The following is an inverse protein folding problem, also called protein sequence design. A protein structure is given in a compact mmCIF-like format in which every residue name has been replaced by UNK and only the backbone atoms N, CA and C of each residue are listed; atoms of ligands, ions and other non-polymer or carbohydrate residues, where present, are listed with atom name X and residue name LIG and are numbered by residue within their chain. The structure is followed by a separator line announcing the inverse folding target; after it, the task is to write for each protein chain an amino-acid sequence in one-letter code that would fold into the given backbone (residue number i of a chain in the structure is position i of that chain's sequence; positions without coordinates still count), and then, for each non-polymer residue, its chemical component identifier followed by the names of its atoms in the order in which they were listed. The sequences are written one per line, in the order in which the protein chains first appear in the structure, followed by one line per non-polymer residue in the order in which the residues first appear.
data_IF_411957927199
#
_entry.id   IF_411957927199
#
_cell.length_a   1.000
_cell.length_b   1.000
_cell.length_c   1.000
_cell.angle_alpha   90.00
_cell.angle_beta   90.00
_cell.angle_gamma   90.00
#
_symmetry.space_group_name_H-M   'P 1'
#
loop_
_entity.id
_entity.type
_entity.pdbx_description
1 polymer ?
#
# COMPACT_ATOMS: atom_id res chain seq x y z
N UNK A 1 -7.55 2.49 -27.54
CA UNK A 1 -7.64 3.34 -26.29
C UNK A 1 -5.92 3.11 -25.73
N UNK A 2 -4.99 3.79 -26.17
CA UNK A 2 -3.90 3.94 -25.83
C UNK A 2 -3.54 4.92 -25.02
N UNK A 3 -3.61 5.11 -23.60
CA UNK A 3 -3.82 5.93 -22.56
C UNK A 3 -1.98 5.92 -22.04
N UNK A 4 -1.34 6.34 -23.10
CA UNK A 4 0.65 6.48 -22.73
C UNK A 4 1.08 7.25 -22.79
N UNK A 5 0.77 7.98 -21.11
CA UNK A 5 1.61 9.26 -20.73
C UNK A 5 1.62 9.25 -19.39
N UNK A 6 3.16 9.13 -18.44
CA UNK A 6 3.84 9.35 -17.29
C UNK A 6 3.40 7.48 -16.81
N UNK A 7 4.21 7.35 -16.62
CA UNK A 7 5.08 5.47 -15.98
C UNK A 7 3.78 4.77 -15.81
N UNK A 8 3.72 3.76 -16.71
CA UNK A 8 2.74 2.66 -16.12
C UNK A 8 3.14 2.08 -15.04
N UNK A 9 2.23 2.20 -14.02
CA UNK A 9 1.96 1.45 -12.68
C UNK A 9 2.19 -0.04 -12.93
N UNK A 10 2.79 -0.27 -12.10
CA UNK A 10 3.20 -1.93 -12.32
C UNK A 10 2.47 -2.95 -11.25
N UNK A 11 1.85 -2.01 -10.15
CA UNK A 11 1.33 -2.54 -9.06
C UNK A 11 0.45 -1.94 -8.22
N UNK A 12 -0.09 -2.37 -7.12
CA UNK A 12 -0.95 -1.62 -5.99
C UNK A 12 -0.06 -2.44 -4.85
N UNK A 13 -0.17 -1.82 -3.92
CA UNK A 13 -0.27 -1.87 -2.46
C UNK A 13 -0.79 -1.76 -1.56
N UNK A 14 -1.97 -2.63 -0.84
CA UNK A 14 -3.30 -2.28 -0.45
C UNK A 14 -2.74 -2.38 1.02
N UNK A 15 -2.76 -1.59 1.71
CA UNK A 15 -3.49 -1.51 3.54
C UNK A 15 -4.56 -2.29 3.73
N UNK A 16 -4.95 -2.97 4.18
CA UNK A 16 -6.17 -3.42 4.61
C UNK A 16 -6.11 -3.64 6.11
N UNK A 17 -7.58 -3.39 6.09
CA UNK A 17 -8.73 -3.63 5.54
C UNK A 17 -9.11 -2.78 4.72
N UNK A 18 -9.09 -1.66 4.94
CA UNK A 18 -9.88 -0.44 4.51
C UNK A 18 -9.75 -0.10 2.89
N UNK A 19 -8.28 -0.49 2.87
CA UNK A 19 -7.94 0.13 1.18
C UNK A 19 -8.78 -1.15 0.11
N UNK A 20 -9.36 -2.04 0.56
CA UNK A 20 -9.46 -2.75 -0.77
C UNK A 20 -10.49 -2.65 -1.62
N UNK A 21 -11.87 -1.60 -1.15
CA UNK A 21 -12.59 -1.17 -1.93
C UNK A 21 -11.88 -0.28 -2.77
N UNK A 22 -11.52 0.82 -2.34
CA UNK A 22 -10.33 1.66 -3.19
C UNK A 22 -9.44 1.17 -4.05
N UNK A 23 -8.80 0.69 -3.59
CA UNK A 23 -7.17 -0.67 -4.50
C UNK A 23 -8.31 -0.84 -5.49
N UNK A 24 -9.63 -1.60 -5.33
CA UNK A 24 -9.76 -2.33 -6.57
C UNK A 24 -10.73 -1.39 -7.71
N UNK A 25 -10.84 -0.28 -7.24
CA UNK A 25 -11.79 0.98 -8.48
C UNK A 25 -9.93 1.29 -9.19
N UNK A 26 -9.28 1.98 -8.29
CA UNK A 26 -8.40 2.54 -8.93
C UNK A 26 -7.45 1.20 -9.54
N UNK A 27 -7.46 0.07 -9.32
CA UNK A 27 -7.04 -0.74 -9.96
C UNK A 27 -7.93 -0.74 -11.46
N UNK A 28 -8.56 -1.19 -11.79
CA UNK A 28 -9.52 -0.96 -12.83
C UNK A 28 -9.52 0.41 -13.44
N UNK A 29 -9.65 1.66 -12.82
CA UNK A 29 -9.31 2.52 -13.89
C UNK A 29 -8.02 3.11 -14.53
N UNK A 30 -7.02 2.23 -13.75
CA UNK A 30 -5.74 2.89 -14.42
C UNK A 30 -5.16 1.48 -15.14
N UNK A 31 -6.04 0.26 -14.94
CA UNK A 31 -5.62 -1.14 -15.72
C UNK A 31 -4.47 -2.05 -15.15
N UNK A 32 -4.47 -1.58 -14.30
CA UNK A 32 -3.22 -1.91 -13.40
C UNK A 32 -4.31 -4.00 -12.90
N UNK A 33 -3.32 -4.60 -12.81
CA UNK A 33 -3.55 -6.06 -12.37
C UNK A 33 -3.06 -7.05 -11.50
N UNK A 34 -1.87 -6.54 -11.31
CA UNK A 34 -1.23 -6.82 -9.94
C UNK A 34 -1.61 -6.35 -8.54
N UNK A 35 -2.32 -6.51 -7.83
CA UNK A 35 -2.91 -5.82 -6.13
C UNK A 35 -2.17 -7.05 -5.32
N UNK A 36 -1.17 -6.48 -4.69
CA UNK A 36 -1.02 -7.15 -3.48
C UNK A 36 -1.27 -5.88 -2.16
N UNK A 37 -1.30 -7.08 -0.88
CA UNK A 37 -1.92 -6.57 0.14
C UNK A 37 -0.52 -6.71 1.40
N UNK A 38 -0.74 -5.21 2.62
CA UNK A 38 -0.24 -5.47 3.71
C UNK A 38 -1.51 -5.59 4.53
N UNK A 39 -0.71 -6.24 5.75
CA UNK A 39 -1.90 -6.28 7.13
C UNK A 39 -1.32 -5.50 8.09
N UNK A 40 -1.69 -4.31 8.44
CA UNK A 40 -0.63 -3.82 9.63
C UNK A 40 -2.13 -4.15 10.96
N UNK A 41 -1.64 -3.99 12.24
CA UNK A 41 -2.26 -4.40 12.99
C UNK A 41 -1.65 -3.05 14.20
N UNK A 42 -2.87 -2.09 14.85
CA UNK A 42 -2.55 -1.06 15.63
C UNK A 42 -2.83 -1.48 17.13
N UNK A 43 -2.03 -2.26 17.63
CA UNK A 43 -2.28 -2.59 19.45
C UNK A 43 -2.35 -1.02 20.07
N UNK A 44 -3.89 -0.94 20.76
CA UNK A 44 -4.17 -0.20 21.63
C UNK A 44 -4.13 -0.62 22.98
N UNK A 45 -3.20 -1.61 23.86
CA UNK A 45 -3.04 -1.42 25.31
C UNK A 45 -2.87 -0.21 25.43
N UNK A 46 -3.72 -0.36 26.78
CA UNK A 46 -3.16 1.05 27.83
C UNK A 46 -2.05 1.16 28.58
N UNK A 47 -0.95 0.62 28.35
CA UNK A 47 0.62 0.29 28.68
C UNK A 47 1.28 0.76 27.39
N UNK A 48 0.68 0.50 26.61
CA UNK A 48 1.89 0.08 25.01
C UNK A 48 0.66 0.81 24.09
N UNK A 49 1.10 2.84 24.10
CA UNK A 49 0.19 3.63 23.05
C UNK A 49 1.09 3.66 21.65
N UNK A 50 1.08 3.15 21.06
CA UNK A 50 1.30 2.99 19.57
C UNK A 50 2.48 1.92 18.66
N UNK A 51 2.14 1.07 19.12
CA UNK A 51 3.08 0.09 18.40
C UNK A 51 1.87 -0.55 17.39
N UNK A 52 2.65 -0.47 16.25
CA UNK A 52 2.11 -1.09 14.76
C UNK A 52 2.46 -2.38 14.18
N UNK A 53 2.40 -3.18 14.44
CA UNK A 53 2.62 -4.80 13.99
C UNK A 53 2.37 -4.81 12.36
N UNK A 54 3.31 -4.95 11.98
CA UNK A 54 2.92 -6.05 10.26
C UNK A 54 2.63 -7.60 10.38
N UNK A 55 1.86 -7.57 10.37
CA UNK A 55 0.73 -9.46 10.47
C UNK A 55 0.98 -10.07 8.99
N UNK A 56 1.02 -9.10 7.85
CA UNK A 56 1.57 -9.87 6.83
C UNK A 56 2.33 -9.02 5.61
N UNK A 57 2.91 -9.43 5.01
CA UNK A 57 4.28 -8.61 4.52
C UNK A 57 4.26 -8.37 2.85
N UNK A 58 5.12 -7.54 2.46
CA UNK A 58 4.48 -7.25 1.31
C UNK A 58 5.63 -7.80 0.45
N UNK A 59 5.39 -8.94 -0.60
CA UNK A 59 5.86 -9.87 -1.54
C UNK A 59 7.39 -9.08 -1.97
N UNK A 60 8.51 -9.97 -1.75
CA UNK A 60 9.76 -9.73 -2.28
C UNK A 60 10.16 -9.35 -3.46
N UNK A 61 9.79 -9.02 -4.72
CA UNK A 61 9.52 -8.41 -5.85
C UNK A 61 8.90 -7.12 -6.34
N UNK A 62 8.17 -7.19 -5.17
CA UNK A 62 7.25 -5.46 -4.77
C UNK A 62 8.16 -4.70 -4.20
N UNK A 63 9.05 -5.30 -3.35
CA UNK A 63 9.86 -4.15 -2.35
C UNK A 63 11.32 -4.11 -3.60
N UNK A 64 11.70 -4.84 -4.72
CA UNK A 64 12.70 -4.69 -5.58
C UNK A 64 12.34 -3.03 -6.26
N UNK A 65 13.30 -2.62 -6.25
CA UNK A 65 13.59 -1.30 -6.77
C UNK A 65 12.85 -0.06 -5.62
N UNK A 66 13.22 -0.37 -4.62
CA UNK A 66 12.42 0.75 -2.88
C UNK A 66 11.19 1.02 -3.52
N UNK A 67 10.53 -0.08 -4.37
CA UNK A 67 8.86 0.30 -5.00
C UNK A 67 8.67 0.95 -5.61
N UNK A 68 9.73 1.49 -7.47
CA UNK A 68 9.10 2.58 -8.33
C UNK A 68 8.43 1.43 -9.02
N UNK A 69 7.59 2.58 -9.09
CA UNK A 69 6.32 2.44 -10.07
C UNK A 69 5.03 1.35 -9.35
N UNK A 70 4.82 1.32 -8.05
CA UNK A 70 3.93 0.61 -7.02
C UNK A 70 3.29 2.12 -6.69
N UNK A 71 1.74 1.98 -6.57
CA UNK A 71 0.56 2.69 -5.87
C UNK A 71 0.49 2.06 -4.36
N UNK A 72 0.73 3.15 -3.38
CA UNK A 72 0.04 2.39 -1.94
C UNK A 72 -1.67 3.37 -1.90
N UNK A 73 -2.54 2.35 -1.49
CA UNK A 73 -3.77 2.70 -1.29
C UNK A 73 -4.36 2.21 -0.01
N UNK A 74 -5.06 2.92 0.46
CA UNK A 74 -5.76 3.24 2.12
C UNK A 74 -7.01 3.61 1.79
N UNK A 75 -7.92 3.64 2.63
CA UNK A 75 -9.00 4.44 2.92
C UNK A 75 -9.08 5.78 3.41
N UNK A 76 -8.95 5.40 5.14
CA UNK A 76 -8.30 6.57 5.79
C UNK A 76 -7.02 6.97 6.45
N UNK A 77 -6.37 7.61 6.15
CA UNK A 77 -5.06 8.23 6.73
C UNK A 77 -5.27 8.92 7.91
N UNK A 78 -5.80 7.85 8.89
CA UNK A 78 -5.95 9.01 10.52
C UNK A 78 -5.36 9.45 10.85
N UNK A 79 -4.04 8.52 11.23
CA UNK A 79 -2.66 9.05 11.89
C UNK A 79 -1.62 9.07 10.86
N UNK A 80 -1.69 8.65 9.61
CA UNK A 80 -0.31 8.38 9.06
C UNK A 80 0.86 7.66 9.24
N UNK A 81 0.91 6.90 10.74
CA UNK A 81 1.75 5.84 11.02
C UNK A 81 1.74 4.56 10.05
N UNK A 82 0.48 4.75 9.58
CA UNK A 82 0.32 2.77 8.80
C UNK A 82 1.29 3.09 7.62
N UNK A 83 0.57 4.39 6.66
CA UNK A 83 1.13 4.57 5.61
C UNK A 83 3.01 5.01 5.84
N UNK A 84 3.25 5.38 6.84
CA UNK A 84 4.79 5.38 7.12
C UNK A 84 5.45 4.29 7.27
N UNK A 85 4.90 3.04 7.60
CA UNK A 85 5.74 2.03 7.60
C UNK A 85 5.63 1.82 6.34
N UNK A 86 4.86 1.91 5.24
CA UNK A 86 4.63 0.55 3.89
C UNK A 86 5.64 1.53 3.09
N UNK A 87 5.67 3.13 3.52
CA UNK A 87 6.46 4.55 2.70
C UNK A 87 7.80 3.73 3.29
N UNK A 88 8.23 3.65 4.62
CA UNK A 88 9.57 3.10 4.87
C UNK A 88 9.83 1.65 4.33
N UNK A 89 9.19 0.88 3.81
CA UNK A 89 9.56 -0.37 3.34
C UNK A 89 9.67 0.05 1.41
N UNK A 90 9.11 1.41 1.37
CA UNK A 90 9.02 1.38 -0.39
C UNK A 90 9.43 2.92 -0.88
N UNK A 91 10.21 3.52 -0.46
CA UNK A 91 10.19 4.81 -0.41
C UNK A 91 9.97 5.45 -1.86
N UNK A 92 10.26 4.62 -2.81
CA UNK A 92 9.59 5.15 -4.12
C UNK A 92 8.23 4.61 -4.22
N UNK A 93 7.12 4.56 -3.68
CA UNK A 93 6.07 3.77 -4.00
C UNK A 93 5.24 5.46 -3.55
N UNK A 94 4.13 5.62 -4.73
CA UNK A 94 3.47 6.28 -4.61
C UNK A 94 2.25 6.50 -3.79
#
# INVERSE_FOLDING_TARGET
LSGASKGQWKAIVCITRGGLVPAAIIARELGIRVIETVCVASYHDYTSQGQLQVLKEISPPLLADDGAGVLIIDDLTDTGKTAGIVRAMMPKAH
#
